data_IF_695371262985
#
_entry.id   IF_695371262985
#
_cell.length_a   1.000
_cell.length_b   1.000
_cell.length_c   1.000
_cell.angle_alpha   90.00
_cell.angle_beta   90.00
_cell.angle_gamma   90.00
#
_symmetry.space_group_name_H-M   'P 1'
#
loop_
_entity.id
_entity.type
_entity.pdbx_description
1 polymer ?
#
# COMPACT_ATOMS: atom_id res chain seq x y z
N UNK A 1 56.19 13.15 33.67
CA UNK A 1 54.84 11.93 33.32
C UNK A 1 55.22 10.47 33.38
N UNK A 2 54.46 10.41 34.63
CA UNK A 2 54.73 8.42 35.23
C UNK A 2 54.05 7.78 33.72
N UNK A 3 54.68 6.20 33.94
CA UNK A 3 54.00 5.10 32.77
C UNK A 3 52.00 5.55 33.13
N UNK A 4 51.61 5.03 34.21
CA UNK A 4 50.56 5.25 34.66
C UNK A 4 49.25 6.65 34.41
N UNK A 5 50.16 8.21 33.73
CA UNK A 5 49.66 9.07 33.60
C UNK A 5 49.12 8.62 32.05
N UNK A 6 49.72 8.48 30.93
CA UNK A 6 49.98 8.35 29.82
C UNK A 6 49.22 7.01 29.47
N UNK A 7 49.19 5.97 30.94
CA UNK A 7 48.09 5.02 30.19
C UNK A 7 46.60 5.67 30.70
N UNK A 8 46.52 6.84 31.69
CA UNK A 8 45.26 7.10 32.05
C UNK A 8 44.53 8.01 30.84
N UNK A 9 45.63 9.26 30.33
CA UNK A 9 45.08 9.75 29.13
C UNK A 9 45.28 8.51 28.22
N UNK A 10 45.26 7.71 27.60
CA UNK A 10 45.39 6.79 26.33
C UNK A 10 43.56 6.19 26.69
N UNK A 11 43.02 5.51 28.01
CA UNK A 11 42.08 5.58 28.49
C UNK A 11 40.87 6.58 28.05
N UNK A 12 41.06 7.60 28.56
CA UNK A 12 40.39 8.56 28.32
C UNK A 12 39.75 9.23 26.99
N UNK A 13 41.17 8.91 26.02
CA UNK A 13 41.40 9.41 24.43
C UNK A 13 39.79 8.05 23.96
N UNK A 14 40.64 6.85 24.26
CA UNK A 14 39.76 5.61 23.96
C UNK A 14 38.39 5.83 24.52
N UNK A 15 38.23 6.34 25.59
CA UNK A 15 36.64 6.33 26.31
C UNK A 15 35.85 7.39 25.11
N UNK A 16 36.35 7.94 24.88
CA UNK A 16 35.94 9.35 24.03
C UNK A 16 35.50 9.35 22.71
N UNK A 17 36.63 8.51 22.26
CA UNK A 17 36.51 7.83 20.58
C UNK A 17 35.59 6.97 20.76
N UNK A 18 35.09 6.06 21.62
CA UNK A 18 33.96 5.44 21.98
C UNK A 18 32.81 5.77 21.77
N UNK A 19 32.08 7.26 22.50
CA UNK A 19 31.77 7.61 22.97
C UNK A 19 30.75 8.19 21.77
N UNK A 20 32.10 9.21 21.07
CA UNK A 20 31.86 9.68 19.48
C UNK A 20 31.66 8.72 18.58
N UNK A 21 32.06 7.51 17.97
CA UNK A 21 31.59 6.15 17.34
C UNK A 21 30.54 5.82 17.54
N UNK A 22 29.63 5.92 18.69
CA UNK A 22 28.05 5.66 19.59
C UNK A 22 27.42 6.72 19.01
N UNK A 23 27.59 7.95 19.08
CA UNK A 23 27.10 8.66 18.67
C UNK A 23 26.70 9.06 16.83
N UNK A 24 27.60 8.64 16.03
CA UNK A 24 28.15 8.71 14.67
C UNK A 24 26.79 7.18 14.62
N UNK A 25 27.54 6.37 15.21
CA UNK A 25 26.31 5.14 14.75
C UNK A 25 24.82 5.67 15.16
N UNK A 26 24.55 6.16 16.23
CA UNK A 26 23.16 6.72 16.50
C UNK A 26 22.64 7.12 15.42
N UNK A 27 23.39 7.94 15.04
CA UNK A 27 23.00 9.17 13.12
C UNK A 27 22.97 8.14 12.04
N UNK A 28 23.78 7.60 12.17
CA UNK A 28 23.96 6.75 11.06
C UNK A 28 22.34 5.62 10.48
N UNK A 29 21.97 4.96 11.62
CA UNK A 29 20.93 4.37 12.04
C UNK A 29 19.69 5.43 11.55
N UNK A 30 19.59 6.58 12.02
CA UNK A 30 18.52 7.41 12.01
C UNK A 30 18.52 8.26 10.34
N UNK A 31 19.70 7.97 9.72
CA UNK A 31 19.68 8.28 8.46
C UNK A 31 18.73 6.87 7.41
N UNK A 32 19.72 5.95 7.80
CA UNK A 32 19.36 4.57 7.40
C UNK A 32 17.82 4.09 7.37
N UNK A 33 17.20 4.56 8.45
CA UNK A 33 15.69 4.46 8.68
C UNK A 33 14.82 5.29 7.76
N UNK A 34 15.11 6.49 7.83
CA UNK A 34 14.97 7.28 6.76
C UNK A 34 14.87 7.43 5.32
N UNK A 35 16.34 6.81 4.85
CA UNK A 35 16.44 5.98 3.38
C UNK A 35 15.45 4.95 3.31
N UNK A 36 15.46 4.18 4.21
CA UNK A 36 14.67 2.85 4.02
C UNK A 36 12.69 3.19 3.57
N UNK A 37 12.63 4.02 4.56
CA UNK A 37 10.88 4.55 4.49
C UNK A 37 10.84 5.44 2.96
N UNK A 38 11.98 5.93 2.83
CA UNK A 38 12.04 6.65 1.65
C UNK A 38 11.82 5.62 -0.04
N UNK A 39 12.47 5.34 0.33
CA UNK A 39 12.69 3.25 -0.87
C UNK A 39 11.40 2.61 -0.61
N UNK A 40 10.95 2.34 0.50
CA UNK A 40 9.37 1.55 0.76
C UNK A 40 8.02 2.82 0.07
N UNK A 41 8.32 3.88 0.18
CA UNK A 41 6.89 4.56 -0.40
C UNK A 41 7.33 5.16 -1.24
N UNK A 42 8.07 5.06 -2.13
CA UNK A 42 8.55 4.77 -3.56
C UNK A 42 8.47 3.33 -4.14
N UNK A 43 8.86 2.81 -3.60
CA UNK A 43 7.84 1.52 -4.31
C UNK A 43 7.05 1.34 -4.14
N UNK A 44 5.92 1.57 -3.20
CA UNK A 44 4.50 1.18 -2.79
C UNK A 44 3.78 2.67 -3.53
N UNK A 45 4.44 3.55 -4.46
CA UNK A 45 3.83 4.49 -5.35
C UNK A 45 4.12 4.06 -6.32
N UNK A 46 5.48 3.49 -6.75
CA UNK A 46 5.34 2.75 -8.29
C UNK A 46 4.36 1.65 -8.49
N UNK A 47 4.60 0.72 -8.05
CA UNK A 47 3.41 -0.43 -7.79
C UNK A 47 1.91 0.27 -8.19
N UNK A 48 1.43 1.08 -7.47
CA UNK A 48 0.45 1.57 -7.82
C UNK A 48 0.00 2.17 -9.05
N UNK A 49 1.28 3.17 -9.56
CA UNK A 49 1.41 3.83 -10.85
C UNK A 49 1.29 3.02 -11.97
N UNK A 50 2.08 2.11 -11.70
CA UNK A 50 2.71 0.27 -12.71
C UNK A 50 0.59 0.11 -13.44
N UNK A 51 0.19 0.12 -11.86
CA UNK A 51 -1.05 -0.76 -11.93
C UNK A 51 -2.19 0.20 -13.02
N UNK A 52 -1.93 1.46 -12.48
CA UNK A 52 -3.06 2.42 -13.57
C UNK A 52 -2.73 2.44 -15.01
N UNK A 53 -0.89 2.45 -15.02
CA UNK A 53 -0.25 2.07 -16.66
C UNK A 53 -0.60 1.04 -17.06
N UNK A 54 -1.05 -0.17 -16.55
CA UNK A 54 -1.80 -1.01 -17.37
C UNK A 54 -3.19 -1.34 -17.85
N UNK A 55 -3.80 -0.43 -16.82
CA UNK A 55 -5.46 -0.75 -17.18
C UNK A 55 -5.40 0.76 -18.09
N UNK A 56 -4.74 2.08 -18.54
CA UNK A 56 -4.38 2.95 -18.88
C UNK A 56 -3.65 2.51 -20.57
N UNK A 57 -3.29 1.51 -20.71
CA UNK A 57 -2.01 1.34 -21.78
C UNK A 57 -2.70 -0.06 -22.85
N UNK A 58 -4.15 -0.13 -22.42
CA UNK A 58 -4.91 -0.68 -23.12
C UNK A 58 -6.18 -0.99 -22.99
N UNK A 59 -7.07 -0.40 -24.05
CA UNK A 59 -8.34 -0.23 -24.21
C UNK A 59 -9.16 -1.32 -24.16
N UNK A 60 -8.76 -2.30 -24.39
CA UNK A 60 -10.02 -3.72 -24.26
C UNK A 60 -9.86 -3.77 -23.00
N UNK A 61 -9.22 -3.79 -21.88
CA UNK A 61 -8.63 -3.77 -20.69
C UNK A 61 -9.26 -2.69 -20.18
N UNK A 62 -9.10 -1.73 -20.17
CA UNK A 62 -9.61 -0.69 -19.99
C UNK A 62 -11.18 -0.87 -19.53
N UNK A 63 -12.09 -1.11 -20.76
CA UNK A 63 -13.82 -1.06 -20.91
C UNK A 63 -13.66 -2.65 -20.13
N UNK A 64 -13.26 -3.69 -20.15
CA UNK A 64 -13.47 -4.77 -18.96
C UNK A 64 -13.38 -4.15 -17.59
N UNK A 65 -12.30 -3.91 -17.37
CA UNK A 65 -12.08 -2.62 -16.00
C UNK A 65 -13.65 -2.02 -15.30
N UNK A 66 -13.92 -1.14 -15.93
CA UNK A 66 -14.85 -0.41 -16.19
C UNK A 66 -16.34 -1.46 -16.20
N UNK A 67 -16.25 -2.00 -17.07
CA UNK A 67 -17.69 -3.39 -16.72
C UNK A 67 -17.63 -4.22 -15.66
N UNK A 68 -16.39 -5.13 -15.55
CA UNK A 68 -16.45 -5.95 -14.41
C UNK A 68 -16.66 -4.93 -13.05
N UNK A 69 -15.93 -3.73 -12.65
CA UNK A 69 -16.40 -3.12 -11.38
C UNK A 69 -17.97 -2.54 -11.45
N UNK A 70 -18.70 -2.34 -12.55
CA UNK A 70 -20.24 -2.31 -12.57
C UNK A 70 -21.16 -3.40 -11.89
N UNK A 71 -20.72 -4.60 -12.99
CA UNK A 71 -21.08 -5.69 -13.04
C UNK A 71 -20.19 -6.98 -13.23
N UNK A 72 -19.85 -7.77 -11.97
CA UNK A 72 -18.43 -8.48 -12.24
C UNK A 72 -19.16 -9.82 -13.24
N UNK A 73 -20.92 -10.03 -12.96
CA UNK A 73 -21.55 -11.01 -13.28
C UNK A 73 -21.86 -11.07 -15.18
N UNK A 74 -21.53 -9.99 -15.47
CA UNK A 74 -22.10 -9.49 -16.68
C UNK A 74 -20.44 -10.09 -17.21
N UNK A 75 -19.16 -10.03 -16.77
CA UNK A 75 -18.50 -10.71 -17.81
C UNK A 75 -18.20 -11.90 -18.57
N UNK A 76 -17.93 -12.00 -19.65
CA UNK A 76 -17.36 -13.05 -20.20
C UNK A 76 -16.67 -14.34 -19.35
N UNK A 77 -16.03 -15.15 -19.65
CA UNK A 77 -14.97 -15.72 -19.48
C UNK A 77 -13.28 -15.27 -19.58
N UNK A 78 -13.32 -15.25 -21.23
CA UNK A 78 -12.18 -13.82 -21.40
C UNK A 78 -11.72 -12.89 -21.01
N UNK A 79 -13.30 -12.22 -20.16
CA UNK A 79 -12.88 -10.55 -19.87
C UNK A 79 -12.54 -10.82 -17.90
N UNK A 80 -13.23 -11.81 -17.82
CA UNK A 80 -13.47 -12.13 -16.52
C UNK A 80 -11.94 -12.98 -16.08
N UNK A 81 -11.17 -13.74 -16.66
CA UNK A 81 -9.66 -13.85 -16.43
C UNK A 81 -8.86 -12.51 -16.64
N UNK A 82 -9.15 -11.71 -17.13
CA UNK A 82 -8.49 -9.99 -17.27
C UNK A 82 -8.93 -9.49 -16.15
N UNK A 83 -10.06 -9.19 -15.68
CA UNK A 83 -10.43 -8.79 -14.64
C UNK A 83 -9.68 -9.39 -13.60
N UNK A 84 -9.46 -10.58 -13.18
CA UNK A 84 -9.39 -10.92 -12.04
C UNK A 84 -8.26 -10.45 -12.00
N UNK A 85 -7.17 -10.91 -12.71
CA UNK A 85 -5.40 -11.04 -13.19
C UNK A 85 -5.18 -9.78 -12.42
N UNK A 86 -6.10 -8.74 -13.00
CA UNK A 86 -5.22 -7.05 -12.91
C UNK A 86 -6.31 -6.55 -11.30
N UNK A 87 -7.48 -7.15 -10.35
CA UNK A 87 -7.59 -6.68 -9.37
C UNK A 87 -6.76 -7.64 -8.45
N UNK A 88 -6.17 -8.87 -8.60
CA UNK A 88 -5.27 -9.51 -7.39
C UNK A 88 -4.19 -8.90 -7.64
N UNK A 89 -3.59 -8.77 -8.79
CA UNK A 89 -2.73 -7.63 -8.75
C UNK A 89 -2.76 -6.35 -8.05
N UNK A 90 -3.42 -5.26 -7.96
CA UNK A 90 -3.89 -4.44 -7.43
C UNK A 90 -3.43 -4.47 -6.05
N UNK A 91 -4.64 -5.48 -5.07
CA UNK A 91 -4.78 -6.43 -4.01
C UNK A 91 -3.83 -7.03 -3.50
N UNK A 92 -2.67 -7.42 -4.85
CA UNK A 92 -1.32 -7.98 -3.75
C UNK A 92 -0.49 -6.71 -3.46
N UNK A 93 -0.50 -5.70 -4.17
CA UNK A 93 0.23 -4.45 -3.80
C UNK A 93 -0.49 -3.87 -2.74
N UNK A 94 -1.72 -3.99 -2.84
CA UNK A 94 -2.42 -3.28 -1.69
C UNK A 94 -2.00 -3.84 -0.09
N UNK A 95 -1.99 -4.91 -0.40
CA UNK A 95 -1.40 -5.60 1.37
C UNK A 95 -0.15 -5.56 1.89
N UNK A 96 0.31 -5.54 0.60
CA UNK A 96 2.05 -5.44 0.99
C UNK A 96 2.14 -3.87 1.55
N UNK A 97 1.37 -2.98 0.87
CA UNK A 97 1.46 -1.67 1.49
C UNK A 97 0.75 -1.43 2.78
N UNK A 98 -0.26 -2.10 3.13
CA UNK A 98 -1.09 -2.29 4.22
C UNK A 98 0.22 -2.96 5.33
N UNK A 99 0.51 -3.88 4.75
CA UNK A 99 2.05 -4.19 6.04
C UNK A 99 3.01 -3.52 6.48
N UNK A 100 3.53 -2.79 5.29
CA UNK A 100 4.63 -1.81 5.56
C UNK A 100 3.89 -0.58 5.96
N UNK A 101 2.85 -0.17 6.00
CA UNK A 101 2.26 1.00 7.22
C UNK A 101 1.61 -0.04 8.53
N UNK A 102 1.53 -0.89 9.13
CA UNK A 102 1.85 -1.30 9.88
C UNK A 102 2.91 -1.68 10.92
N UNK A 103 3.68 -1.73 10.01
CA UNK A 103 5.30 -1.99 10.55
C UNK A 103 5.85 -0.44 10.88
N UNK A 104 5.07 0.81 10.32
CA UNK A 104 5.71 1.64 10.70
C UNK A 104 6.82 2.25 9.36
N UNK A 105 6.95 1.49 8.79
CA UNK A 105 7.65 1.78 7.43
C UNK A 105 7.34 2.49 6.32
N UNK A 106 5.99 2.66 6.24
CA UNK A 106 4.79 3.30 5.10
C UNK A 106 4.16 4.82 5.77
N UNK A 107 4.32 6.15 5.72
CA UNK A 107 3.47 6.94 6.25
C UNK A 107 2.00 7.20 6.46
N UNK A 108 1.39 7.63 6.90
CA UNK A 108 0.30 7.10 7.32
C UNK A 108 -0.60 7.94 6.53
N UNK A 109 -0.23 9.16 5.58
CA UNK A 109 -1.02 10.16 4.76
C UNK A 109 -1.04 9.11 3.34
N UNK A 110 0.56 8.67 3.45
CA UNK A 110 0.52 8.14 1.74
C UNK A 110 -0.55 6.86 1.85
N UNK A 111 -0.68 5.73 2.68
CA UNK A 111 -1.62 4.81 3.01
C UNK A 111 -2.90 5.36 2.94
N UNK A 112 -3.53 6.34 3.89
CA UNK A 112 -5.09 7.00 3.70
C UNK A 112 -5.37 7.16 2.00
N UNK A 113 -4.23 7.95 1.11
CA UNK A 113 -4.54 8.11 -0.32
C UNK A 113 -4.97 6.63 -1.22
N UNK A 114 -4.03 5.63 -0.95
CA UNK A 114 -4.07 4.50 -1.70
C UNK A 114 -5.61 3.53 -1.09
N UNK A 115 -5.59 3.86 0.14
CA UNK A 115 -7.16 3.45 0.87
C UNK A 115 -8.13 3.71 0.29
N UNK A 116 -8.80 5.52 -0.37
CA UNK A 116 -9.38 5.65 -1.07
C UNK A 116 -9.25 4.97 -2.23
N UNK A 117 -8.46 4.64 -3.08
CA UNK A 117 -8.61 4.02 -4.58
C UNK A 117 -9.26 2.60 -3.85
N UNK A 118 -8.30 1.67 -2.94
CA UNK A 118 -9.11 0.66 -2.65
C UNK A 118 -10.33 0.41 -2.21
N UNK A 119 -10.76 1.57 -1.68
CA UNK A 119 -12.35 2.21 -1.23
C UNK A 119 -13.05 2.06 -2.47
N UNK A 120 -12.97 2.90 -3.59
CA UNK A 120 -13.30 2.87 -4.58
C UNK A 120 -13.62 1.57 -5.56
N UNK A 121 -12.96 0.72 -5.35
CA UNK A 121 -13.08 -0.74 -6.07
C UNK A 121 -13.91 -1.55 -5.35
N UNK A 122 -13.43 -1.91 -3.83
CA UNK A 122 -13.72 -2.63 -3.31
C UNK A 122 -15.22 -2.43 -3.12
N UNK A 123 -16.13 -0.83 -2.86
CA UNK A 123 -17.33 -0.69 -2.61
C UNK A 123 -18.10 -0.45 -3.46
N UNK A 124 -17.32 -0.94 -5.04
CA UNK A 124 -18.08 -1.14 -6.63
C UNK A 124 -19.18 -2.04 -6.40
N UNK A 125 -19.97 -2.66 -6.57
CA UNK A 125 -20.83 -3.61 -7.00
C UNK A 125 -19.70 -5.08 -7.42
N UNK A 126 -19.72 -4.36 -8.55
CA UNK A 126 -18.66 -5.85 -9.00
C UNK A 126 -17.35 -6.05 -8.48
N UNK A 127 -16.59 -4.90 -7.53
CA UNK A 127 -15.80 -5.30 -6.58
C UNK A 127 -16.38 -5.83 -5.36
N UNK A 128 -17.42 -5.73 -4.92
CA UNK A 128 -17.96 -6.68 -3.70
C UNK A 128 -18.19 -7.54 -4.04
N UNK A 129 -18.36 -8.43 -5.10
CA UNK A 129 -18.82 -9.23 -5.56
C UNK A 129 -17.38 -10.29 -5.89
N UNK A 130 -16.69 -9.64 -7.05
CA UNK A 130 -15.39 -10.18 -6.79
C UNK A 130 -14.47 -9.94 -5.14
N UNK A 131 -14.67 -9.40 -4.10
CA UNK A 131 -14.48 -9.52 -2.78
C UNK A 131 -14.80 -10.90 -2.46
N UNK A 132 -15.82 -11.22 -2.14
CA UNK A 132 -16.61 -11.94 -1.94
C UNK A 132 -16.02 -13.21 -2.32
N UNK A 133 -15.77 -13.36 -3.92
CA UNK A 133 -15.38 -15.10 -4.06
C UNK A 133 -13.78 -15.10 -4.34
N UNK A 134 -13.11 -13.80 -3.45
CA UNK A 134 -11.32 -13.96 -3.64
C UNK A 134 -10.96 -13.68 -2.66
N UNK A 135 -11.97 -12.65 -1.59
CA UNK A 135 -10.92 -12.77 -0.25
C UNK A 135 -10.03 -13.54 0.90
N UNK A 136 -10.42 -14.83 0.41
CA UNK A 136 -10.00 -15.85 1.66
C UNK A 136 -8.47 -15.85 1.09
N UNK A 137 -8.30 -15.64 -0.06
CA UNK A 137 -6.63 -15.19 -0.40
C UNK A 137 -5.70 -14.53 0.21
N UNK A 138 -6.13 -13.71 0.67
CA UNK A 138 -5.33 -12.42 1.65
C UNK A 138 -5.50 -13.12 2.89
N UNK A 139 -4.43 -12.66 3.50
CA UNK A 139 -4.20 -12.28 5.05
C UNK A 139 -4.80 -12.02 5.55
N UNK A 140 -5.58 -12.38 7.38
CA UNK A 140 -6.45 -12.21 8.05
C UNK A 140 -6.73 -10.76 8.53
N UNK A 141 -5.29 -10.23 8.47
CA UNK A 141 -5.73 -8.82 9.47
C UNK A 141 -5.70 -8.05 8.30
N UNK A 142 -5.54 -8.27 7.21
CA UNK A 142 -5.69 -7.03 5.86
C UNK A 142 -7.04 -7.47 5.30
N UNK A 143 -7.92 -9.04 5.30
CA UNK A 143 -8.86 -8.91 4.82
C UNK A 143 -9.87 -8.00 6.23
N UNK A 144 -9.81 -8.74 7.69
CA UNK A 144 -10.64 -7.77 8.74
C UNK A 144 -10.47 -5.99 8.11
N UNK A 145 -9.35 -5.88 8.06
CA UNK A 145 -8.71 -4.15 7.27
C UNK A 145 -10.13 -3.88 6.84
N UNK A 146 -9.95 -4.49 5.46
CA UNK A 146 -10.99 -4.44 4.12
C UNK A 146 -12.67 -4.40 5.09
N UNK A 147 -12.95 -5.56 5.36
CA UNK A 147 -14.28 -5.87 5.89
C UNK A 147 -14.89 -4.42 6.49
N UNK A 148 -13.91 -4.65 7.67
CA UNK A 148 -14.75 -4.01 9.51
C UNK A 148 -14.42 -2.82 8.97
N UNK A 149 -13.00 -1.93 8.35
CA UNK A 149 -13.12 -0.23 8.11
C UNK A 149 -13.61 -0.11 6.94
N UNK A 150 -12.74 -0.43 5.70
CA UNK A 150 -12.79 0.61 4.52
C UNK A 150 -13.81 -0.17 3.89
N UNK A 151 -14.90 -0.98 3.49
CA UNK A 151 -15.86 -1.29 3.21
C UNK A 151 -17.87 -0.85 3.94
N UNK A 152 -17.24 -0.40 5.33
CA UNK A 152 -18.08 -0.22 6.22
C UNK A 152 -18.50 1.31 6.16
N UNK A 153 -17.27 2.43 5.69
CA UNK A 153 -17.47 3.50 5.34
C UNK A 153 -18.46 4.30 4.48
N UNK A 154 -18.54 5.15 4.16
CA UNK A 154 -19.55 5.61 3.24
C UNK A 154 -18.34 6.25 2.14
N UNK A 155 -18.42 5.52 0.82
CA UNK A 155 -17.35 6.07 -0.46
C UNK A 155 -18.12 7.55 -0.58
N UNK A 156 -17.13 8.44 -0.96
CA UNK A 156 -17.27 10.23 -0.79
C UNK A 156 -18.01 10.04 -1.91
N UNK A 157 -18.82 11.32 -1.84
CA UNK A 157 -20.17 11.44 -2.75
C UNK A 157 -19.67 11.30 -4.42
N UNK A 158 -18.22 11.90 -4.63
CA UNK A 158 -17.50 11.87 -6.00
C UNK A 158 -16.75 10.56 -6.14
N UNK A 159 -17.09 9.45 -5.69
CA UNK A 159 -16.65 7.94 -5.39
C UNK A 159 -17.06 7.57 -6.79
N UNK A 160 -15.77 7.77 -7.98
CA UNK A 160 -16.28 7.38 -9.37
C UNK A 160 -14.64 6.14 -9.94
N UNK A 161 -15.37 4.83 -9.45
CA UNK A 161 -14.09 3.86 -9.39
C UNK A 161 -13.59 4.10 -11.29
N UNK A 162 -12.35 4.51 -11.13
CA UNK A 162 -11.94 4.56 -12.40
C UNK A 162 -12.06 5.39 -13.56
N UNK A 163 -12.97 6.22 -12.96
CA UNK A 163 -13.50 7.72 -13.37
C UNK A 163 -15.06 7.31 -14.15
N UNK A 164 -15.43 5.70 -14.03
CA UNK A 164 -16.38 5.00 -14.99
C UNK A 164 -17.78 5.56 -14.24
N UNK A 165 -18.30 5.48 -13.57
CA UNK A 165 -19.67 5.57 -12.73
C UNK A 165 -19.23 6.48 -11.89
N UNK A 166 -20.72 6.40 -10.89
CA UNK A 166 -20.56 7.22 -9.39
C UNK A 166 -21.11 5.74 -8.38
N UNK A 167 -20.57 5.97 -7.50
CA UNK A 167 -20.96 4.46 -6.47
C UNK A 167 -22.41 5.04 -5.61
N UNK A 168 -22.07 6.18 -5.63
CA UNK A 168 -23.50 6.88 -4.87
C UNK A 168 -24.53 6.51 -5.21
N UNK A 169 -25.03 6.38 -7.03
CA UNK A 169 -25.95 6.07 -7.74
C UNK A 169 -26.24 4.81 -7.77
N UNK A 170 -25.24 4.03 -7.83
CA UNK A 170 -25.66 3.01 -7.83
C UNK A 170 -26.27 1.84 -6.65
N UNK A 171 -26.26 2.47 -5.60
CA UNK A 171 -26.53 1.57 -3.95
C UNK A 171 -27.97 2.40 -3.87
N UNK A 172 -28.47 3.07 -4.93
CA UNK A 172 -30.08 3.41 -4.19
C UNK A 172 -31.31 2.69 -5.53
N UNK A 173 -30.86 1.46 -6.42
CA UNK A 173 -31.71 0.88 -6.93
C UNK A 173 -31.43 -0.36 -6.75
#
# INVERSE_FOLDING_TARGET
MTLNDLANLGQVIGALAVVISLIYVALQIRQNTNAVRSATAQTVHEHFAKWYHLVAADDELAQIVAKGLRDYGSLSEKERVRFVATFMAFLSYTQNAFLKWREGLLASPLWMGWELVIMNLVCAPGGKTFWKERAYMFGDEFRRYIENDVMKREPHPDAKPMGAFSIAQAQSN
#
